data_IF_272237909575
#
_entry.id   IF_272237909575
#
_cell.length_a   1.000
_cell.length_b   1.000
_cell.length_c   1.000
_cell.angle_alpha   90.00
_cell.angle_beta   90.00
_cell.angle_gamma   90.00
#
_symmetry.space_group_name_H-M   'P 1'
#
loop_
_entity.id
_entity.type
_entity.pdbx_description
1 polymer ?
#
# COMPACT_ATOMS: atom_id res chain seq x y z
N UNK A 1 -82.84 -6.36 -5.85
CA UNK A 1 -81.71 -5.18 -5.75
C UNK A 1 -81.18 -4.30 -6.70
N UNK A 2 -81.72 -3.07 -6.57
CA UNK A 2 -81.22 -2.76 -7.74
C UNK A 2 -80.06 -1.80 -7.84
N UNK A 3 -79.02 -2.13 -9.31
CA UNK A 3 -77.53 -1.58 -9.16
C UNK A 3 -77.85 -0.49 -9.47
N UNK A 4 -77.18 0.65 -8.52
CA UNK A 4 -76.26 1.68 -9.04
C UNK A 4 -75.74 2.05 -9.99
N UNK A 5 -75.46 3.12 -11.39
CA UNK A 5 -74.15 3.41 -12.30
C UNK A 5 -73.58 4.80 -11.78
N UNK A 6 -72.41 4.95 -11.45
CA UNK A 6 -71.76 6.08 -11.48
C UNK A 6 -72.18 7.05 -12.45
N UNK A 7 -72.45 8.14 -11.84
CA UNK A 7 -72.75 9.39 -13.38
C UNK A 7 -70.91 9.86 -13.99
N UNK A 8 -69.85 9.68 -13.49
CA UNK A 8 -68.42 9.50 -14.35
C UNK A 8 -68.20 8.82 -14.93
N UNK A 9 -67.84 7.49 -14.33
CA UNK A 9 -67.20 6.64 -15.19
C UNK A 9 -68.55 5.38 -15.37
N UNK A 10 -69.58 5.52 -15.60
CA UNK A 10 -70.62 4.58 -15.95
C UNK A 10 -70.39 3.55 -15.51
N UNK A 11 -69.64 2.66 -14.19
CA UNK A 11 -69.60 1.61 -13.68
C UNK A 11 -70.84 1.50 -12.78
N UNK A 12 -71.32 -0.01 -12.18
CA UNK A 12 -72.32 -0.29 -11.61
C UNK A 12 -71.04 -0.50 -10.20
N UNK A 13 -72.32 -0.04 -8.80
CA UNK A 13 -72.80 0.29 -7.90
C UNK A 13 -73.27 -0.71 -7.12
N UNK A 14 -72.86 -1.07 -5.61
CA UNK A 14 -73.71 -1.00 -5.26
C UNK A 14 -74.78 -0.42 -4.48
N UNK A 15 -75.86 -0.40 -4.02
CA UNK A 15 -77.05 0.83 -3.65
C UNK A 15 -76.96 1.45 -2.73
N UNK A 16 -75.94 0.78 -1.31
CA UNK A 16 -75.46 1.18 -0.31
C UNK A 16 -74.40 1.94 -0.06
N UNK A 17 -73.66 2.25 -1.23
CA UNK A 17 -72.75 3.17 -1.25
C UNK A 17 -72.77 4.62 -1.89
N UNK A 18 -72.80 5.65 -1.24
CA UNK A 18 -73.00 7.44 -1.72
C UNK A 18 -71.74 7.74 -2.44
N UNK A 19 -70.12 6.95 -2.73
CA UNK A 19 -69.41 7.56 -3.67
C UNK A 19 -68.30 6.26 -4.44
N UNK A 20 -68.58 6.65 -5.35
CA UNK A 20 -68.03 5.92 -6.83
C UNK A 20 -66.69 5.47 -6.51
N UNK A 21 -66.19 4.09 -6.27
CA UNK A 21 -64.89 3.85 -5.89
C UNK A 21 -63.77 3.86 -6.86
N UNK A 22 -64.15 3.75 -8.00
CA UNK A 22 -63.14 4.73 -8.89
C UNK A 22 -62.60 5.76 -9.64
N UNK A 23 -64.05 7.15 -9.53
CA UNK A 23 -63.79 7.79 -10.10
C UNK A 23 -64.26 9.08 -8.91
N UNK A 24 -64.66 8.35 -7.51
CA UNK A 24 -65.06 9.75 -6.22
C UNK A 24 -63.73 10.12 -5.69
N UNK A 25 -63.78 11.69 -5.76
CA UNK A 25 -62.45 12.92 -5.59
C UNK A 25 -61.76 12.94 -4.23
N UNK A 26 -63.14 11.90 -2.78
CA UNK A 26 -61.96 12.13 -2.34
C UNK A 26 -61.21 9.95 -1.52
N UNK A 27 -61.60 9.53 -2.69
CA UNK A 27 -60.47 8.39 -3.01
C UNK A 27 -58.99 8.45 -3.51
N UNK A 28 -59.23 9.49 -4.89
CA UNK A 28 -57.78 10.27 -4.99
C UNK A 28 -56.66 10.80 -4.60
N UNK A 29 -57.39 11.64 -4.24
CA UNK A 29 -56.52 12.86 -3.08
C UNK A 29 -56.34 12.19 -1.65
N UNK A 30 -57.03 10.68 -0.82
CA UNK A 30 -56.79 11.03 0.24
C UNK A 30 -55.41 10.86 1.09
N UNK A 31 -55.42 11.61 2.07
CA UNK A 31 -54.13 11.75 2.75
C UNK A 31 -53.27 10.48 2.89
N UNK A 32 -54.06 9.62 3.71
CA UNK A 32 -54.23 8.23 4.29
C UNK A 32 -53.24 7.34 2.52
N UNK A 33 -53.60 7.61 1.37
CA UNK A 33 -53.05 6.63 0.25
C UNK A 33 -51.77 7.38 -0.30
N UNK A 34 -51.68 8.83 -0.03
CA UNK A 34 -50.46 9.80 -0.41
C UNK A 34 -49.44 9.50 0.95
N UNK A 35 -49.49 8.75 2.02
CA UNK A 35 -48.70 8.50 3.02
C UNK A 35 -48.57 7.03 2.25
N UNK A 36 -48.95 6.38 1.99
CA UNK A 36 -48.84 4.87 1.48
C UNK A 36 -48.08 4.97 0.59
N UNK A 37 -47.73 5.79 -0.07
CA UNK A 37 -47.38 5.67 -1.69
C UNK A 37 -46.17 6.19 -0.88
N UNK A 38 -46.18 7.17 -0.13
CA UNK A 38 -44.79 8.21 -0.12
C UNK A 38 -43.75 7.02 0.97
N UNK A 39 -44.22 5.95 1.75
CA UNK A 39 -43.47 4.93 2.64
C UNK A 39 -43.42 4.25 1.75
N UNK A 40 -44.15 3.38 0.97
CA UNK A 40 -43.23 2.29 -0.23
C UNK A 40 -41.91 3.20 -1.13
N UNK A 41 -42.37 4.62 -1.35
CA UNK A 41 -40.99 5.01 -2.18
C UNK A 41 -39.55 5.28 -1.64
N UNK A 42 -39.88 5.68 0.04
CA UNK A 42 -38.99 5.78 1.12
C UNK A 42 -38.08 3.95 1.36
N UNK A 43 -39.39 3.27 1.61
CA UNK A 43 -38.81 1.90 1.19
C UNK A 43 -37.88 1.29 0.10
N UNK A 44 -38.22 1.64 -0.60
CA UNK A 44 -37.64 1.55 -1.85
C UNK A 44 -36.00 1.97 -2.02
N UNK A 45 -36.59 3.50 -1.85
CA UNK A 45 -34.88 4.58 -1.45
C UNK A 45 -34.51 3.51 -0.79
N UNK A 46 -34.04 3.37 0.58
CA UNK A 46 -33.41 2.97 1.32
C UNK A 46 -33.02 1.57 1.02
N UNK A 47 -33.99 0.74 0.64
CA UNK A 47 -33.13 -1.01 -0.37
C UNK A 47 -32.40 -0.56 -0.84
N UNK A 48 -32.52 0.35 -2.25
CA UNK A 48 -31.74 0.56 -3.28
C UNK A 48 -30.33 1.08 -2.95
N UNK A 49 -30.18 1.78 -1.79
CA UNK A 49 -29.27 2.51 -1.41
C UNK A 49 -28.30 1.69 -0.54
N UNK A 50 -29.14 0.73 0.41
CA UNK A 50 -28.89 -0.11 1.35
C UNK A 50 -27.64 -0.98 0.40
N UNK A 51 -28.37 -1.87 -0.65
CA UNK A 51 -27.52 -2.58 -1.35
C UNK A 51 -26.35 -1.77 -1.82
N UNK A 52 -26.52 -0.64 -2.34
CA UNK A 52 -25.58 0.06 -3.30
C UNK A 52 -24.54 0.47 -2.65
N UNK A 53 -24.44 0.42 -1.27
CA UNK A 53 -23.73 0.77 0.16
C UNK A 53 -23.13 -0.57 0.54
N UNK A 54 -23.69 -1.84 0.67
CA UNK A 54 -23.25 -2.84 0.94
C UNK A 54 -22.36 -3.50 -0.14
N UNK A 55 -22.58 -3.61 -1.49
CA UNK A 55 -21.58 -3.88 -2.41
C UNK A 55 -20.20 -2.62 -2.52
N UNK A 56 -20.57 -1.66 -2.16
CA UNK A 56 -19.40 -0.70 -2.67
C UNK A 56 -18.58 -1.28 -1.49
N UNK A 57 -18.88 -1.45 -0.16
CA UNK A 57 -18.06 -1.75 1.09
C UNK A 57 -17.15 -3.25 0.71
N UNK A 58 -18.24 -4.13 0.15
CA UNK A 58 -17.49 -5.08 -0.12
C UNK A 58 -16.27 -5.10 -1.67
N UNK A 59 -16.35 -4.17 -3.01
CA UNK A 59 -15.29 -3.80 -3.50
C UNK A 59 -14.33 -3.39 -2.91
N UNK A 60 -14.28 -2.38 -2.15
CA UNK A 60 -13.28 -1.90 -1.14
C UNK A 60 -12.93 -3.06 -0.14
N UNK A 61 -13.42 -3.91 0.40
CA UNK A 61 -12.63 -4.75 1.45
C UNK A 61 -11.82 -5.66 0.42
N UNK A 62 -12.36 -5.83 -0.87
CA UNK A 62 -11.53 -7.38 -1.45
C UNK A 62 -10.38 -6.29 -2.23
N UNK A 63 -10.50 -5.16 -2.87
CA UNK A 63 -9.56 -4.65 -2.73
C UNK A 63 -8.22 -4.19 -1.97
N UNK A 64 -8.64 -4.45 -1.00
CA UNK A 64 -7.57 -3.97 0.71
C UNK A 64 -7.40 -5.48 0.87
N UNK A 65 -8.06 -6.58 0.54
CA UNK A 65 -7.35 -7.85 1.05
C UNK A 65 -6.15 -8.16 0.02
N UNK A 66 -6.58 -7.80 -1.47
CA UNK A 66 -6.05 -8.18 -2.71
C UNK A 66 -4.62 -7.18 -2.08
N UNK A 67 -4.23 -6.04 -1.70
CA UNK A 67 -3.32 -5.40 -1.64
C UNK A 67 -2.56 -5.92 -0.36
N UNK A 68 -3.34 -5.90 0.83
CA UNK A 68 -2.67 -6.46 1.88
C UNK A 68 -1.79 -8.08 1.45
N UNK A 69 -2.91 -8.93 0.91
CA UNK A 69 -1.79 -10.20 0.14
C UNK A 69 -0.52 -9.66 -0.53
N UNK A 70 -0.46 -8.99 -1.16
CA UNK A 70 0.07 -8.45 -2.36
C UNK A 70 1.67 -8.01 -1.07
N UNK A 71 1.66 -6.99 -0.39
CA UNK A 71 2.17 -6.90 0.50
C UNK A 71 3.16 -7.77 1.62
N UNK A 72 2.01 -8.88 1.65
CA UNK A 72 2.49 -9.76 2.59
C UNK A 72 3.79 -10.68 1.79
N UNK A 73 2.72 -11.16 0.77
CA UNK A 73 4.00 -11.94 -0.43
C UNK A 73 5.39 -10.82 -0.81
N UNK A 74 5.67 -9.81 -1.20
CA UNK A 74 6.57 -9.38 -1.35
C UNK A 74 7.38 -8.97 0.02
N UNK A 75 6.77 -9.25 1.55
CA UNK A 75 7.52 -9.10 2.57
C UNK A 75 7.97 -9.96 2.77
N UNK A 76 7.20 -11.41 2.78
CA UNK A 76 8.19 -13.12 3.04
C UNK A 76 9.40 -12.96 1.80
N UNK A 77 9.13 -12.49 0.20
CA UNK A 77 10.25 -12.61 -0.58
C UNK A 77 11.15 -12.00 -0.75
N UNK A 78 11.25 -10.19 0.25
CA UNK A 78 12.29 -9.65 0.97
C UNK A 78 12.72 -10.51 2.07
N UNK A 79 12.46 -11.48 2.89
CA UNK A 79 12.51 -11.76 4.16
C UNK A 79 13.56 -13.02 3.93
N UNK A 80 12.70 -13.71 2.82
CA UNK A 80 13.84 -15.10 2.22
C UNK A 80 15.32 -14.31 2.33
N UNK A 81 15.14 -13.25 1.38
CA UNK A 81 16.64 -12.29 0.95
C UNK A 81 16.96 -11.49 2.07
N UNK A 82 17.30 -12.26 3.49
CA UNK A 82 17.63 -11.50 4.54
C UNK A 82 17.23 -10.03 4.81
N UNK A 83 17.01 -9.50 4.34
CA UNK A 83 15.73 -8.22 4.86
C UNK A 83 15.22 -8.22 5.98
N UNK A 84 15.24 -7.23 7.27
CA UNK A 84 14.78 -7.52 8.55
C UNK A 84 13.42 -7.44 8.54
N UNK A 85 12.30 -7.98 8.81
CA UNK A 85 11.14 -7.96 8.84
C UNK A 85 10.48 -5.97 9.20
N UNK A 86 10.98 -5.68 9.61
CA UNK A 86 10.42 -3.60 9.55
C UNK A 86 10.86 -3.23 8.11
N UNK A 87 11.85 -3.76 7.96
CA UNK A 87 12.49 -2.72 6.14
C UNK A 87 11.49 -3.65 5.53
N UNK A 88 11.44 -5.07 5.38
CA UNK A 88 10.71 -5.59 4.33
C UNK A 88 9.55 -5.30 4.30
N UNK A 89 8.47 -4.75 5.60
CA UNK A 89 7.12 -4.04 5.68
C UNK A 89 7.33 -2.55 4.76
N UNK A 90 8.20 -2.00 5.37
CA UNK A 90 7.95 -0.65 4.84
C UNK A 90 8.34 -0.62 3.33
N UNK A 91 9.16 -1.20 2.93
CA UNK A 91 9.55 -1.27 1.25
C UNK A 91 8.64 -1.52 0.81
N UNK A 92 7.81 -3.17 1.09
CA UNK A 92 6.71 -3.86 0.74
C UNK A 92 5.51 -2.47 0.46
N UNK A 93 4.94 -1.73 1.81
CA UNK A 93 4.42 -0.78 2.04
C UNK A 93 4.66 0.59 0.75
N UNK A 94 5.32 0.83 0.33
CA UNK A 94 6.17 1.98 -0.52
C UNK A 94 5.94 1.35 -1.92
N UNK A 95 6.34 0.03 -2.36
CA UNK A 95 6.25 -0.68 -3.74
C UNK A 95 4.50 -0.43 -3.78
N UNK A 96 3.43 -0.99 -3.03
CA UNK A 96 2.24 -0.61 -2.88
C UNK A 96 1.81 0.13 -3.32
N UNK A 97 2.45 1.41 -2.78
CA UNK A 97 1.74 3.40 -3.13
C UNK A 97 1.99 3.85 -4.48
N UNK A 98 2.77 3.03 -5.20
CA UNK A 98 2.78 3.33 -6.77
C UNK A 98 3.51 4.95 -7.07
N UNK A 99 3.87 5.82 -5.93
CA UNK A 99 4.65 7.10 -5.51
C UNK A 99 5.60 7.26 -6.05
N UNK A 100 5.90 8.20 -7.67
CA UNK A 100 6.78 7.95 -8.68
C UNK A 100 7.47 9.37 -8.50
N UNK A 101 6.92 10.00 -7.47
CA UNK A 101 7.47 11.64 -7.05
C UNK A 101 8.46 11.49 -6.56
N UNK A 102 10.08 11.26 -7.06
CA UNK A 102 11.12 11.89 -6.34
C UNK A 102 11.67 12.63 -7.20
N UNK A 103 12.77 13.70 -6.84
CA UNK A 103 13.55 14.78 -7.33
C UNK A 103 14.74 14.76 -7.85
N UNK A 104 15.18 14.84 -9.36
CA UNK A 104 16.65 14.25 -9.79
C UNK A 104 17.46 14.97 -8.90
N UNK A 105 17.83 15.92 -8.33
CA UNK A 105 18.20 16.24 -7.38
C UNK A 105 18.60 14.77 -6.43
N UNK A 106 17.56 15.13 -5.72
CA UNK A 106 17.59 13.80 -4.57
C UNK A 106 18.44 12.38 -5.19
N UNK A 107 17.91 12.19 -6.52
CA UNK A 107 18.67 11.04 -7.37
C UNK A 107 20.30 10.89 -7.26
N UNK A 108 20.82 12.16 -7.82
CA UNK A 108 22.09 12.42 -8.05
C UNK A 108 22.74 12.15 -6.36
N UNK A 109 21.94 13.20 -5.73
CA UNK A 109 22.50 13.04 -4.02
C UNK A 109 22.92 11.48 -3.52
N UNK A 110 21.91 10.95 -3.98
CA UNK A 110 22.25 9.14 -3.28
C UNK A 110 23.15 8.34 -4.41
N UNK A 111 23.12 9.22 -5.61
CA UNK A 111 24.16 8.23 -6.28
C UNK A 111 25.92 8.56 -6.00
N UNK A 112 25.76 9.79 -5.56
CA UNK A 112 26.70 10.12 -4.95
C UNK A 112 27.63 9.64 -3.53
N UNK A 113 26.53 9.10 -2.52
CA UNK A 113 26.53 8.19 -1.35
C UNK A 113 26.77 6.59 -2.19
N UNK A 114 26.19 6.54 -2.76
CA UNK A 114 26.77 4.94 -3.19
C UNK A 114 28.15 5.06 -3.90
N UNK A 115 29.42 6.43 -4.71
CA UNK A 115 29.82 6.16 -4.92
C UNK A 115 31.14 6.21 -3.83
N UNK A 116 30.73 7.50 -2.83
CA UNK A 116 31.34 7.32 -1.39
C UNK A 116 31.81 5.69 -0.98
N UNK A 117 29.78 4.92 -0.75
CA UNK A 117 30.32 4.00 -0.31
C UNK A 117 31.60 2.90 -0.67
N UNK A 118 31.13 2.56 -1.90
CA UNK A 118 31.75 1.40 -3.46
C UNK A 118 33.28 1.90 -2.74
N UNK A 119 33.92 3.42 -2.59
CA UNK A 119 35.55 3.64 -2.54
C UNK A 119 35.43 3.01 -1.22
N UNK A 120 34.79 3.37 -0.34
CA UNK A 120 35.36 2.88 1.30
C UNK A 120 35.11 1.69 1.46
N UNK A 121 34.31 0.73 0.72
CA UNK A 121 34.18 -0.60 0.59
C UNK A 121 35.52 -1.00 -0.05
N UNK A 122 36.00 -0.53 -1.15
CA UNK A 122 37.18 -1.33 -1.87
C UNK A 122 38.56 -1.08 -0.86
N UNK A 123 38.74 0.17 -0.38
CA UNK A 123 39.74 0.76 1.01
C UNK A 123 39.51 -0.75 1.78
N UNK A 124 38.63 -0.73 2.80
CA UNK A 124 38.51 -1.42 3.37
C UNK A 124 38.54 -2.84 3.19
N UNK A 125 38.05 -3.71 2.13
CA UNK A 125 38.29 -4.80 1.68
C UNK A 125 39.66 -5.10 1.28
N UNK A 126 40.36 -3.87 0.79
CA UNK A 126 42.21 -4.58 1.01
C UNK A 126 42.64 -4.14 2.16
N UNK A 127 42.03 -3.89 2.98
CA UNK A 127 42.93 -3.37 4.33
C UNK A 127 43.51 -4.06 5.48
N UNK A 128 44.22 -4.78 5.89
CA UNK A 128 44.50 -5.85 6.97
C UNK A 128 43.55 -5.17 8.12
N UNK A 129 43.16 -6.94 8.80
CA UNK A 129 42.46 -6.96 9.82
C UNK A 129 42.78 -5.63 10.93
N UNK A 130 44.36 -5.52 11.65
CA UNK A 130 44.91 -4.49 12.31
C UNK A 130 44.75 -3.35 11.99
N UNK A 131 44.38 -2.69 10.95
CA UNK A 131 44.24 -1.60 10.30
C UNK A 131 42.89 -1.42 10.26
N UNK A 132 42.10 -2.38 10.19
CA UNK A 132 40.38 -2.10 9.59
C UNK A 132 39.94 -1.08 10.15
N UNK A 133 40.49 -0.82 11.80
CA UNK A 133 39.45 0.33 12.85
C UNK A 133 38.62 1.67 11.81
N UNK A 134 39.54 2.35 11.15
CA UNK A 134 39.73 3.45 10.76
C UNK A 134 38.50 3.63 9.12
N UNK A 135 38.57 2.64 8.30
CA UNK A 135 37.90 1.95 7.18
C UNK A 135 36.78 1.86 7.89
N UNK A 136 36.47 1.29 8.59
CA UNK A 136 35.25 0.76 9.14
C UNK A 136 34.36 1.89 9.61
N UNK A 137 34.94 2.37 10.17
CA UNK A 137 34.33 4.13 11.17
C UNK A 137 33.85 5.34 9.55
N UNK A 138 34.60 4.94 8.46
CA UNK A 138 34.46 5.65 7.40
C UNK A 138 33.23 5.03 7.12
N UNK A 139 33.16 3.91 6.75
CA UNK A 139 31.77 3.35 6.05
C UNK A 139 30.47 3.78 7.09
N UNK A 140 31.00 3.21 8.63
CA UNK A 140 29.65 3.70 9.19
C UNK A 140 29.10 5.40 9.38
N UNK A 141 30.26 6.25 8.90
CA UNK A 141 30.17 7.30 8.94
C UNK A 141 29.06 7.80 7.48
N UNK A 142 29.12 6.99 6.47
CA UNK A 142 28.65 7.18 5.01
C UNK A 142 27.42 6.31 5.17
N UNK A 143 27.13 5.51 5.87
CA UNK A 143 25.67 4.83 6.22
C UNK A 143 24.82 5.82 7.35
N UNK A 144 25.45 6.35 8.31
CA UNK A 144 24.23 7.27 8.84
C UNK A 144 24.02 8.50 7.87
N UNK A 145 25.14 9.14 7.06
CA UNK A 145 24.69 9.94 5.89
C UNK A 145 23.74 9.47 5.04
N UNK A 146 23.67 8.65 4.65
CA UNK A 146 22.79 7.82 3.86
C UNK A 146 21.11 7.59 4.75
N UNK A 147 21.45 7.16 6.06
CA UNK A 147 19.91 7.13 7.10
C UNK A 147 19.44 8.77 7.19
N UNK A 148 20.41 9.53 7.42
CA UNK A 148 19.35 11.10 7.16
C UNK A 148 19.17 11.60 6.36
N UNK A 149 19.17 11.00 5.21
CA UNK A 149 18.84 11.33 4.56
C UNK A 149 16.96 10.67 4.24
N UNK A 150 16.07 11.13 3.37
CA UNK A 150 14.57 10.49 3.68
C UNK A 150 14.18 11.41 2.16
N UNK A 151 13.50 10.16 1.48
CA UNK A 151 13.17 9.99 0.00
C UNK A 151 11.86 9.74 -0.03
N UNK A 152 11.42 9.99 -0.88
CA UNK A 152 9.70 9.69 -1.09
C UNK A 152 9.92 8.26 -2.83
N UNK A 153 8.63 7.66 -2.31
CA UNK A 153 8.34 6.84 -3.34
C UNK A 153 9.36 5.27 -3.67
N UNK A 154 10.36 5.61 -4.47
CA UNK A 154 11.01 4.12 -5.22
C UNK A 154 12.67 4.24 -4.21
N UNK A 155 12.64 5.61 -4.38
CA UNK A 155 14.30 6.06 -4.12
C UNK A 155 14.48 5.24 -2.53
N UNK A 156 13.51 5.70 -1.34
CA UNK A 156 12.86 5.57 -0.01
C UNK A 156 13.08 4.15 0.02
N UNK A 157 12.76 3.11 -0.88
CA UNK A 157 12.28 1.68 -1.25
C UNK A 157 14.13 1.33 -1.20
N UNK A 158 14.75 1.68 -2.39
CA UNK A 158 15.88 1.83 -2.73
C UNK A 158 16.83 2.28 -1.40
N UNK A 159 17.09 3.54 -1.07
CA UNK A 159 17.29 3.73 0.32
C UNK A 159 17.77 2.68 1.71
N UNK A 160 16.55 2.12 2.04
CA UNK A 160 15.78 1.45 2.83
C UNK A 160 17.24 0.00 2.74
N UNK A 161 16.69 -0.68 1.79
CA UNK A 161 17.43 -2.00 1.27
C UNK A 161 18.75 -1.72 1.06
N UNK A 162 19.40 -0.66 0.48
CA UNK A 162 20.84 -0.27 0.83
C UNK A 162 21.17 0.04 2.56
N UNK A 163 20.93 0.75 2.83
CA UNK A 163 21.03 0.75 4.57
C UNK A 163 21.14 -0.64 4.97
N UNK A 164 20.61 -1.68 4.93
CA UNK A 164 20.45 -3.29 5.00
C UNK A 164 21.28 -3.76 4.75
N UNK A 165 22.21 -3.55 3.43
CA UNK A 165 22.85 -4.04 3.09
C UNK A 165 24.86 -4.15 3.90
N UNK A 166 24.61 -1.81 3.86
CA UNK A 166 25.65 -1.59 4.45
C UNK A 166 25.60 -2.07 5.60
N UNK A 167 24.64 -2.07 6.49
CA UNK A 167 24.93 -2.36 7.79
C UNK A 167 25.29 -4.07 8.04
N UNK A 168 24.66 -5.29 7.19
CA UNK A 168 25.59 -6.38 7.39
C UNK A 168 26.97 -6.28 7.07
N UNK A 169 27.42 -5.47 6.08
CA UNK A 169 28.99 -5.38 5.36
C UNK A 169 29.76 -5.02 6.55
N UNK A 170 29.31 -3.82 7.41
CA UNK A 170 29.59 -3.01 9.08
C UNK A 170 29.71 -4.59 9.38
N UNK A 171 28.78 -5.28 9.97
CA UNK A 171 28.54 -6.32 10.63
C UNK A 171 29.94 -7.15 10.63
N UNK A 172 29.71 -7.60 8.85
CA UNK A 172 30.74 -8.67 8.84
C UNK A 172 32.26 -7.67 8.73
N UNK A 173 32.88 -6.53 8.64
CA UNK A 173 33.89 -6.57 8.95
C UNK A 173 34.23 -6.44 10.66
N UNK A 174 33.05 -5.48 11.68
CA UNK A 174 33.52 -6.03 12.85
C UNK A 174 33.24 -7.16 13.20
N UNK A 175 32.52 -8.20 12.73
CA UNK A 175 32.78 -9.62 13.01
C UNK A 175 34.30 -10.05 12.39
N UNK A 176 34.83 -9.74 11.50
CA UNK A 176 36.28 -10.27 11.23
C UNK A 176 37.42 -9.38 11.59
N UNK A 177 37.42 -8.65 12.77
CA UNK A 177 37.74 -7.84 13.24
C UNK A 177 38.45 -8.50 14.68
N UNK A 178 37.46 -9.46 14.93
CA UNK A 178 37.54 -9.88 16.65
C UNK A 178 38.21 -11.23 16.01
N UNK A 179 38.19 -11.50 15.07
CA UNK A 179 40.01 -12.84 14.88
C UNK A 179 38.99 -13.78 14.16
N UNK A 180 39.57 -15.00 14.00
CA UNK A 180 40.04 -16.35 13.63
C UNK A 180 38.24 -17.03 14.19
N UNK A 181 37.92 -17.28 15.40
CA UNK A 181 36.91 -17.89 15.89
C UNK A 181 35.70 -17.44 15.38
N UNK A 182 35.28 -15.83 14.81
CA UNK A 182 34.18 -14.67 14.20
C UNK A 182 34.20 -15.30 12.50
N UNK A 183 35.38 -15.66 11.93
CA UNK A 183 35.67 -15.35 10.79
C UNK A 183 34.31 -16.59 9.92
N UNK A 184 33.90 -17.72 10.41
CA UNK A 184 32.90 -17.86 9.52
C UNK A 184 31.83 -17.28 10.00
N UNK A 185 31.21 -16.10 10.84
CA UNK A 185 30.48 -15.41 11.11
C UNK A 185 30.14 -13.63 10.09
N UNK A 186 31.55 -13.60 9.87
CA UNK A 186 32.41 -12.38 9.07
C UNK A 186 31.55 -12.88 7.36
N UNK A 187 31.88 -13.95 7.14
CA UNK A 187 31.65 -15.19 5.97
C UNK A 187 29.99 -14.74 5.70
N UNK A 188 29.24 -15.23 6.31
CA UNK A 188 28.01 -15.15 6.16
C UNK A 188 27.60 -13.74 6.62
N UNK A 189 28.01 -12.41 7.07
CA UNK A 189 27.61 -11.33 6.68
C UNK A 189 27.88 -10.55 5.10
N UNK A 190 28.90 -10.97 4.96
CA UNK A 190 29.29 -10.96 3.53
C UNK A 190 28.76 -11.40 2.60
N UNK A 191 28.17 -12.69 2.83
CA UNK A 191 26.87 -13.35 1.81
C UNK A 191 25.90 -12.42 2.39
N UNK A 192 25.40 -12.11 3.43
CA UNK A 192 23.91 -11.90 3.15
C UNK A 192 23.94 -10.13 2.77
N UNK A 193 25.19 -9.45 2.76
CA UNK A 193 25.53 -7.54 2.52
C UNK A 193 25.64 -8.09 0.46
N UNK A 194 25.68 -9.46 -0.19
CA UNK A 194 25.99 -9.41 -1.53
C UNK A 194 24.80 -9.59 -2.10
N UNK A 195 23.69 -10.42 -1.02
CA UNK A 195 22.34 -10.96 -1.25
C UNK A 195 21.51 -9.68 -1.50
N UNK A 196 21.33 -8.54 -0.44
CA UNK A 196 20.71 -7.26 -0.12
C UNK A 196 21.03 -6.19 -1.09
N UNK A 197 22.36 -6.20 -1.57
CA UNK A 197 23.06 -5.09 -2.47
C UNK A 197 22.29 -5.45 -3.75
N UNK A 198 22.29 -6.99 -4.02
CA UNK A 198 21.52 -7.30 -5.55
C UNK A 198 19.93 -6.22 -5.55
N UNK A 199 19.34 -6.52 -4.62
CA UNK A 199 18.19 -6.06 -4.48
C UNK A 199 18.09 -4.62 -4.06
N UNK A 200 18.70 -4.14 -3.62
CA UNK A 200 19.01 -2.94 -3.28
C UNK A 200 19.30 -1.79 -5.13
N UNK A 201 20.28 -2.61 -5.94
CA UNK A 201 20.04 -2.48 -7.08
C UNK A 201 19.40 -2.61 -7.91
N UNK A 202 19.18 -3.49 -7.87
CA UNK A 202 18.03 -4.03 -8.42
C UNK A 202 16.35 -2.80 -8.54
N UNK A 203 16.20 -2.40 -7.23
CA UNK A 203 15.24 -1.58 -6.92
C UNK A 203 15.97 0.10 -7.53
N UNK A 204 16.99 0.25 -7.22
CA UNK A 204 17.05 1.76 -7.80
C UNK A 204 17.32 1.90 -9.01
N UNK A 205 17.53 0.88 -9.99
CA UNK A 205 17.20 0.62 -10.86
C UNK A 205 16.33 0.78 -11.98
N UNK A 206 15.04 -0.01 -11.32
CA UNK A 206 13.65 0.34 -11.21
C UNK A 206 13.02 1.88 -11.12
N UNK A 207 13.84 2.71 -10.32
CA UNK A 207 13.60 4.12 -9.93
C UNK A 207 14.37 4.70 -11.16
N UNK A 208 15.21 4.84 -11.53
CA UNK A 208 16.01 5.38 -12.84
C UNK A 208 15.61 5.68 -14.11
N UNK A 209 14.77 4.41 -14.20
CA UNK A 209 13.94 3.97 -15.19
C UNK A 209 12.41 5.01 -15.78
N UNK A 210 12.10 4.96 -14.16
CA UNK A 210 10.67 5.71 -14.14
C UNK A 210 10.72 7.08 -14.14
N UNK A 211 12.02 8.00 -13.98
CA UNK A 211 12.27 9.24 -14.49
C UNK A 211 11.98 10.24 -16.25
N UNK A 212 12.25 8.95 -16.93
CA UNK A 212 11.94 9.19 -18.62
C UNK A 212 10.54 9.35 -18.95
N UNK A 213 9.56 10.33 -17.97
CA UNK A 213 8.22 9.80 -18.57
C UNK A 213 7.70 11.23 -18.09
#
# INVERSE_FOLDING_TARGET
MGVKYCKACKKPMKSTETHCRTCGAEYKNSPVILIVILLILIGLCVFTWSKYHSNKVELENQAQYEKNKQIDEAKLDLQEKGISPDVAQKVAEIKSNETKTFSEVHLKEFENILSEWSDAERVAGSTSRISLAQPVSRLQEIKRKADSLKYSGCLEASRLLYLTAMNSHIDGYLEFMKGKESELAAQLKFIDYAKQLEQAENEFKKCQVHDEK
#
